data_IF_905341699237
#
_entry.id   IF_905341699237
#
_cell.length_a   1.000
_cell.length_b   1.000
_cell.length_c   1.000
_cell.angle_alpha   90.00
_cell.angle_beta   90.00
_cell.angle_gamma   90.00
#
_symmetry.space_group_name_H-M   'P 1'
#
loop_
_entity.id
_entity.type
_entity.pdbx_description
1 polymer ?
#
# COMPACT_ATOMS: atom_id res chain seq x y z
N UNK A 1 12.10 -7.86 31.70
CA UNK A 1 11.48 -8.44 30.77
C UNK A 1 10.58 -9.22 31.19
N UNK A 2 9.51 -8.75 30.35
CA UNK A 2 8.12 -9.18 31.26
C UNK A 2 7.70 -9.47 29.75
N UNK A 3 7.02 -10.93 29.38
CA UNK A 3 6.58 -11.73 28.48
C UNK A 3 5.05 -10.73 28.44
N UNK A 4 5.49 -10.69 26.59
CA UNK A 4 3.90 -9.88 26.17
C UNK A 4 2.90 -11.35 25.35
N UNK A 5 2.12 -11.40 25.96
CA UNK A 5 1.09 -12.17 25.71
C UNK A 5 0.23 -12.28 24.36
N UNK A 6 0.52 -12.56 23.11
CA UNK A 6 -0.31 -12.33 22.28
C UNK A 6 -2.09 -12.76 22.60
N UNK A 7 -2.91 -11.80 22.51
CA UNK A 7 -4.27 -11.99 22.45
C UNK A 7 -4.87 -12.43 21.18
N UNK A 8 -5.13 -13.59 20.67
CA UNK A 8 -5.51 -13.97 19.64
C UNK A 8 -6.98 -13.83 19.81
N UNK A 9 -8.27 -13.05 19.09
CA UNK A 9 -9.26 -12.55 19.40
C UNK A 9 -10.06 -14.11 18.61
N UNK A 10 -11.06 -14.71 19.13
CA UNK A 10 -11.85 -15.32 18.67
C UNK A 10 -12.83 -15.13 17.52
N UNK A 11 -12.44 -15.76 16.08
CA UNK A 11 -13.43 -15.70 15.08
C UNK A 11 -14.98 -16.14 15.65
N UNK A 12 -15.83 -15.62 15.76
CA UNK A 12 -17.01 -16.77 15.99
C UNK A 12 -17.84 -15.80 15.33
N UNK A 13 -18.11 -16.29 14.01
CA UNK A 13 -19.10 -15.55 12.57
C UNK A 13 -19.35 -16.12 11.73
N UNK A 14 -19.33 -17.32 11.73
CA UNK A 14 -19.85 -17.88 10.36
C UNK A 14 -21.13 -16.77 9.64
N UNK A 15 -20.84 -16.74 8.45
CA UNK A 15 -22.02 -16.00 7.36
C UNK A 15 -22.38 -16.65 6.54
N UNK A 16 -23.53 -16.96 6.36
CA UNK A 16 -24.07 -17.80 5.60
C UNK A 16 -24.70 -16.57 4.13
N UNK A 17 -23.51 -16.50 3.42
CA UNK A 17 -23.57 -15.09 2.41
C UNK A 17 -23.59 -15.99 0.97
N UNK A 18 -24.99 -16.52 0.20
CA UNK A 18 -25.18 -17.39 -0.75
C UNK A 18 -24.05 -17.47 -1.87
N UNK A 19 -23.45 -18.75 -2.51
CA UNK A 19 -23.53 -19.06 -3.53
C UNK A 19 -24.56 -18.41 -4.59
N UNK A 20 -24.00 -16.59 -4.79
CA UNK A 20 -24.64 -16.73 -6.01
C UNK A 20 -23.37 -15.92 -6.60
N UNK A 21 -23.59 -16.07 -8.06
CA UNK A 21 -22.29 -15.71 -9.02
C UNK A 21 -22.23 -14.54 -8.55
N UNK A 22 -20.51 -14.36 -8.49
CA UNK A 22 -19.95 -13.45 -7.80
C UNK A 22 -19.85 -12.21 -8.20
N UNK A 23 -20.97 -11.41 -7.80
CA UNK A 23 -20.69 -10.13 -7.79
C UNK A 23 -19.49 -9.46 -7.87
N UNK A 24 -19.22 -8.92 -8.69
CA UNK A 24 -17.84 -8.21 -8.71
C UNK A 24 -17.46 -7.26 -7.78
N UNK A 25 -16.85 -6.91 -6.97
CA UNK A 25 -16.96 -5.61 -5.59
C UNK A 25 -16.73 -4.33 -6.63
N UNK A 26 -17.49 -3.00 -6.97
CA UNK A 26 -17.65 -2.07 -7.41
C UNK A 26 -17.12 -1.50 -5.71
N UNK A 27 -15.99 -1.19 -6.31
CA UNK A 27 -15.40 0.09 -5.17
C UNK A 27 -15.54 1.58 -5.96
N UNK A 28 -15.62 2.15 -5.12
CA UNK A 28 -15.93 4.03 -5.08
C UNK A 28 -15.29 4.33 -6.48
N UNK A 29 -15.65 5.07 -7.11
CA UNK A 29 -14.96 5.87 -7.95
C UNK A 29 -15.51 7.79 -7.90
N UNK A 30 -14.88 8.36 -8.95
CA UNK A 30 -15.24 9.61 -9.07
C UNK A 30 -15.60 10.11 -10.50
N UNK A 31 -17.22 11.12 -10.24
CA UNK A 31 -17.88 11.13 -11.93
C UNK A 31 -16.88 11.71 -13.13
N UNK A 32 -16.06 11.97 -13.57
CA UNK A 32 -14.85 12.35 -13.62
C UNK A 32 -14.24 10.96 -14.65
N UNK A 33 -14.61 9.84 -14.34
CA UNK A 33 -14.01 8.51 -14.84
C UNK A 33 -15.63 8.12 -15.36
N UNK A 34 -16.76 8.40 -15.11
CA UNK A 34 -17.81 7.29 -14.99
C UNK A 34 -17.91 7.45 -16.90
N UNK A 35 -17.68 8.25 -17.73
CA UNK A 35 -17.67 8.49 -19.45
C UNK A 35 -17.07 7.40 -19.60
N UNK A 36 -15.76 7.16 -19.41
CA UNK A 36 -14.62 6.67 -19.83
C UNK A 36 -13.86 5.69 -18.76
N UNK A 37 -13.94 5.27 -17.97
CA UNK A 37 -13.42 4.33 -16.67
C UNK A 37 -12.10 3.48 -17.50
N UNK A 38 -11.35 3.67 -16.79
CA UNK A 38 -9.95 3.06 -17.00
C UNK A 38 -9.93 1.68 -16.88
N UNK A 39 -10.46 0.85 -17.58
CA UNK A 39 -10.04 -0.63 -17.57
C UNK A 39 -9.12 -1.45 -17.34
N UNK A 40 -8.13 -1.18 -17.00
CA UNK A 40 -6.72 -1.92 -16.20
C UNK A 40 -6.94 -1.46 -14.72
N UNK A 41 -7.39 0.00 -14.48
CA UNK A 41 -7.77 -0.22 -12.85
C UNK A 41 -8.64 -0.73 -12.52
N UNK A 42 -10.37 -1.10 -12.92
CA UNK A 42 -10.97 -2.28 -12.93
C UNK A 42 -11.03 -3.67 -12.61
N UNK A 43 -10.06 -3.42 -13.93
CA UNK A 43 -9.35 -5.03 -13.32
C UNK A 43 -8.30 -5.35 -12.19
N UNK A 44 -7.65 -4.22 -12.38
CA UNK A 44 -6.61 -4.67 -11.01
C UNK A 44 -7.37 -4.44 -9.53
N UNK A 45 -8.49 -3.57 -9.70
CA UNK A 45 -9.56 -3.99 -8.77
C UNK A 45 -10.20 -4.86 -7.95
N UNK A 46 -10.14 -6.08 -8.73
CA UNK A 46 -10.97 -7.69 -8.50
C UNK A 46 -9.78 -7.91 -8.24
N UNK A 47 -8.06 -8.09 -8.12
CA UNK A 47 -7.39 -8.51 -7.24
C UNK A 47 -6.86 -7.75 -6.19
N UNK A 48 -6.97 -6.21 -5.96
CA UNK A 48 -6.66 -5.93 -4.76
C UNK A 48 -7.78 -5.39 -3.92
N UNK A 49 -8.71 -6.55 -3.41
CA UNK A 49 -9.73 -6.73 -2.93
C UNK A 49 -10.15 -5.82 -1.27
N UNK A 50 -8.65 -6.00 -0.82
CA UNK A 50 -8.75 -5.82 0.88
C UNK A 50 -8.42 -4.57 1.61
N UNK A 51 -9.11 -3.77 2.08
CA UNK A 51 -9.05 -2.52 2.48
C UNK A 51 -9.09 -2.46 3.99
N UNK A 52 -8.82 -3.82 4.41
CA UNK A 52 -8.99 -3.76 5.98
C UNK A 52 -7.55 -3.06 6.44
N UNK A 53 -7.30 -2.48 7.86
CA UNK A 53 -6.13 -1.96 8.51
C UNK A 53 -5.12 -2.92 9.43
N UNK A 54 -4.73 -3.73 8.34
CA UNK A 54 -3.41 -4.62 8.28
C UNK A 54 -1.82 -4.18 8.38
N UNK A 55 -1.81 -3.19 8.06
CA UNK A 55 -0.04 -2.54 8.00
C UNK A 55 -0.51 -1.59 9.45
N UNK A 56 0.51 -1.38 10.20
CA UNK A 56 0.76 -0.36 10.87
C UNK A 56 1.09 0.90 9.64
N UNK A 57 0.03 2.29 10.10
CA UNK A 57 0.11 3.47 8.97
C UNK A 57 1.57 4.08 9.04
N UNK A 58 1.93 4.04 10.36
CA UNK A 58 3.37 4.96 10.90
C UNK A 58 4.88 4.15 10.52
N UNK A 59 4.33 2.41 9.62
CA UNK A 59 5.65 2.11 9.06
C UNK A 59 5.29 1.78 7.59
N UNK A 60 4.17 2.38 6.92
CA UNK A 60 4.00 1.96 5.31
C UNK A 60 5.12 1.96 4.56
N UNK A 61 5.84 3.50 4.91
CA UNK A 61 7.21 3.72 4.10
C UNK A 61 8.26 2.93 4.33
N UNK A 62 8.08 2.12 5.28
CA UNK A 62 9.78 1.41 5.69
C UNK A 62 8.85 -0.17 4.87
N UNK A 63 7.72 -0.25 4.37
CA UNK A 63 7.09 -1.47 3.65
C UNK A 63 7.84 -1.38 2.32
N UNK A 64 7.46 0.30 1.73
CA UNK A 64 7.57 0.42 0.48
C UNK A 64 8.93 0.88 0.30
N UNK A 65 9.84 1.33 0.90
CA UNK A 65 11.44 1.46 0.47
C UNK A 65 12.26 0.87 1.76
N UNK A 66 13.80 0.48 0.94
CA UNK A 66 14.87 0.03 1.37
C UNK A 66 15.61 0.31 1.94
N UNK A 67 15.87 1.86 1.16
CA UNK A 67 16.98 2.57 1.16
C UNK A 67 16.68 3.80 -0.15
N UNK A 68 18.46 4.62 -0.02
CA UNK A 68 18.53 5.76 -1.14
C UNK A 68 18.98 4.98 -2.27
N UNK A 69 18.47 5.44 -3.36
CA UNK A 69 19.04 4.41 -4.63
C UNK A 69 18.50 5.27 -5.81
N UNK A 70 19.21 5.99 -7.19
CA UNK A 70 18.79 6.34 -8.13
C UNK A 70 18.47 5.81 -9.25
N UNK A 71 17.84 5.97 -10.72
CA UNK A 71 17.62 5.16 -12.06
C UNK A 71 19.21 4.75 -11.96
N UNK A 72 20.09 6.01 -11.66
CA UNK A 72 21.24 5.46 -12.63
C UNK A 72 22.17 4.53 -11.26
N UNK A 73 22.85 3.48 -11.08
CA UNK A 73 22.63 3.27 -9.89
C UNK A 73 24.46 3.77 -9.67
N UNK A 74 25.20 4.57 -10.66
CA UNK A 74 26.49 5.11 -10.24
C UNK A 74 26.01 6.52 -9.89
N UNK A 75 24.83 7.19 -9.68
CA UNK A 75 24.68 8.42 -9.22
C UNK A 75 24.38 8.29 -7.76
N UNK A 76 24.74 9.23 -6.49
CA UNK A 76 24.66 8.54 -4.97
C UNK A 76 23.55 9.92 -4.77
N UNK A 77 23.23 9.04 -3.87
CA UNK A 77 21.95 10.46 -3.59
C UNK A 77 22.11 10.89 -2.00
N UNK A 78 22.29 12.46 -2.26
CA UNK A 78 22.59 12.90 -1.17
C UNK A 78 21.91 12.49 0.19
N UNK A 79 22.14 12.21 1.19
CA UNK A 79 21.37 11.94 2.52
C UNK A 79 20.75 12.36 3.15
N UNK A 80 20.73 14.10 3.25
CA UNK A 80 20.12 15.35 3.59
C UNK A 80 18.52 15.17 2.56
N UNK A 81 19.23 15.40 1.31
CA UNK A 81 17.67 15.20 0.24
C UNK A 81 17.19 13.71 0.39
N UNK A 82 17.49 12.71 1.11
CA UNK A 82 16.77 11.43 1.08
C UNK A 82 16.35 11.17 2.55
N UNK A 83 16.45 11.93 3.45
CA UNK A 83 15.85 12.16 4.98
C UNK A 83 15.04 12.97 4.57
N UNK A 84 14.71 14.09 3.75
CA UNK A 84 13.94 14.94 3.74
C UNK A 84 12.57 14.92 2.58
N UNK A 85 13.68 13.78 1.69
CA UNK A 85 12.37 13.32 0.80
C UNK A 85 11.33 12.10 1.40
N UNK A 86 12.45 11.09 2.46
CA UNK A 86 11.29 10.18 3.20
C UNK A 86 10.70 10.48 4.34
N UNK A 87 10.84 11.69 4.92
CA UNK A 87 9.85 12.34 5.91
C UNK A 87 8.96 12.34 5.47
N UNK A 88 8.86 13.06 4.31
CA UNK A 88 7.72 13.46 3.66
C UNK A 88 6.46 12.90 3.08
N UNK A 89 7.97 12.02 2.30
CA UNK A 89 6.95 10.32 2.28
C UNK A 89 5.96 9.59 2.83
N UNK A 90 6.73 9.71 4.04
CA UNK A 90 5.88 8.93 5.25
C UNK A 90 4.55 9.62 5.75
N UNK A 91 5.10 10.76 5.93
CA UNK A 91 3.77 11.55 6.18
C UNK A 91 2.43 11.16 5.09
N UNK A 92 2.55 11.66 4.03
CA UNK A 92 2.06 11.43 2.48
C UNK A 92 0.96 9.42 2.78
N UNK A 93 2.10 8.49 2.60
CA UNK A 93 1.52 7.21 2.67
C UNK A 93 0.85 6.88 3.96
N UNK A 94 1.38 7.47 5.21
CA UNK A 94 0.21 7.45 6.99
C UNK A 94 -0.74 8.09 6.38
N UNK A 95 -1.06 9.45 6.01
CA UNK A 95 -2.19 9.69 5.63
C UNK A 95 -2.71 9.10 4.62
N UNK A 96 -2.34 8.75 3.39
CA UNK A 96 -3.17 7.61 2.43
C UNK A 96 -4.03 6.23 2.72
N UNK A 97 -2.89 5.42 3.74
CA UNK A 97 -3.58 4.62 4.40
C UNK A 97 -4.62 4.92 5.57
N UNK A 98 -5.02 5.50 6.19
CA UNK A 98 -5.53 6.07 6.70
C UNK A 98 -6.84 6.85 7.08
N UNK A 99 -6.85 7.38 5.45
CA UNK A 99 -8.09 8.20 5.57
C UNK A 99 -8.73 7.31 3.96
N UNK A 100 -8.15 6.74 3.04
CA UNK A 100 -8.38 5.91 1.65
C UNK A 100 -8.17 4.31 1.30
N UNK A 101 -9.52 4.00 1.53
CA UNK A 101 -10.11 2.81 1.22
C UNK A 101 -9.26 2.25 0.09
N UNK A 102 -9.63 2.78 -1.09
CA UNK A 102 -9.28 2.94 -2.34
C UNK A 102 -7.33 2.39 -2.24
N UNK A 103 -6.75 3.04 -1.24
CA UNK A 103 -4.96 3.42 -1.33
C UNK A 103 -5.30 1.89 -0.72
N UNK A 104 -5.52 2.44 0.97
CA UNK A 104 -4.83 0.44 1.73
C UNK A 104 -5.07 -0.80 0.44
N UNK A 105 -6.43 -0.69 0.03
CA UNK A 105 -6.54 -1.90 -1.14
C UNK A 105 -5.09 -1.97 -1.87
N UNK A 106 -4.41 -1.04 -2.89
CA UNK A 106 -3.32 -1.01 -3.27
C UNK A 106 -2.41 -1.31 -2.47
N UNK A 107 -2.07 -0.72 -1.33
CA UNK A 107 -0.69 -1.08 -0.31
C UNK A 107 -0.68 -2.40 0.64
N UNK A 108 -2.14 -3.19 0.86
CA UNK A 108 -2.37 -4.48 1.34
C UNK A 108 -1.97 -5.39 -0.04
N UNK A 109 -2.26 -4.84 -1.44
CA UNK A 109 -1.91 -6.12 -2.44
C UNK A 109 -1.25 -6.33 -2.54
N UNK A 110 -0.10 -4.62 -2.68
CA UNK A 110 1.33 -4.73 -2.92
C UNK A 110 2.36 -5.59 -1.94
N UNK A 111 2.18 -5.68 -0.88
CA UNK A 111 2.77 -5.96 0.78
C UNK A 111 2.62 -7.47 0.65
N UNK A 112 1.26 -8.30 0.49
CA UNK A 112 0.80 -9.96 0.36
C UNK A 112 1.91 -10.24 -0.81
N UNK A 113 2.28 -9.35 -2.24
CA UNK A 113 2.71 -10.01 -3.07
C UNK A 113 4.51 -9.70 -3.18
N UNK A 114 4.60 -8.83 -2.66
CA UNK A 114 6.27 -8.60 -2.98
C UNK A 114 6.67 -7.92 -1.66
N UNK A 115 6.38 -6.41 -1.01
CA UNK A 115 6.75 -5.32 0.07
C UNK A 115 6.51 -5.85 1.60
N UNK A 116 6.59 -7.49 1.32
CA UNK A 116 6.44 -8.37 2.44
C UNK A 116 8.45 -8.56 2.69
N UNK A 117 8.90 -9.05 1.59
CA UNK A 117 10.26 -9.48 1.17
C UNK A 117 11.06 -8.16 0.99
N UNK A 118 11.39 -7.70 1.88
CA UNK A 118 12.79 -6.54 2.00
C UNK A 118 13.81 -6.69 0.50
N UNK A 119 13.86 -7.47 0.12
CA UNK A 119 14.91 -7.88 -1.29
C UNK A 119 14.24 -7.08 -2.46
N UNK A 120 12.57 -7.08 -2.28
CA UNK A 120 11.50 -6.88 -3.37
C UNK A 120 10.95 -4.86 -2.93
N UNK A 121 11.49 -4.34 -2.11
CA UNK A 121 11.21 -3.34 -1.95
C UNK A 121 12.06 -1.81 -2.74
N UNK A 122 11.23 -0.80 -2.95
CA UNK A 122 12.03 -0.10 -3.54
C UNK A 122 12.94 0.97 -3.36
N UNK A 123 13.98 1.26 -3.74
CA UNK A 123 15.16 2.24 -3.42
C UNK A 123 14.19 4.03 -4.01
N UNK A 124 14.72 4.58 -3.05
CA UNK A 124 14.39 6.18 -3.44
C UNK A 124 15.36 6.76 -3.76
N UNK A 125 15.00 7.32 -5.05
CA UNK A 125 15.97 8.22 -5.81
C UNK A 125 15.57 9.82 -5.55
N UNK A 126 15.71 10.15 -4.30
CA UNK A 126 15.61 11.37 -3.63
C UNK A 126 16.15 12.80 -4.53
N UNK A 127 15.14 13.90 -4.69
CA UNK A 127 15.94 14.75 -5.78
C UNK A 127 15.94 14.69 -7.27
N UNK A 128 15.83 13.12 -7.83
CA UNK A 128 15.58 13.11 -8.90
C UNK A 128 14.27 13.69 -9.77
N UNK A 129 14.28 13.04 -10.75
CA UNK A 129 12.44 13.55 -11.55
C UNK A 129 11.54 12.50 -11.25
N UNK A 130 10.69 12.59 -10.86
CA UNK A 130 9.41 11.76 -10.84
C UNK A 130 9.20 10.93 -12.43
N UNK A 131 9.10 9.78 -11.75
CA UNK A 131 8.84 8.62 -12.74
C UNK A 131 8.14 6.81 -12.42
#
# INVERSE_FOLDING_TARGET
MLPVTYRLIPQSGVSTYGLNTADTPVFPDIPEHAPNPSWLRLAHDSLAINSEFRLEPECVVEYLISGAGGIDPDTEIDDDTYNECYDELSSVLQNAYTQSETFRRLMNYAYEKELHDVEQRWLLGAGEAFE
#
